data_IF_858955256644
#
_entry.id   IF_858955256644
#
_cell.length_a   1.000
_cell.length_b   1.000
_cell.length_c   1.000
_cell.angle_alpha   90.00
_cell.angle_beta   90.00
_cell.angle_gamma   90.00
#
_symmetry.space_group_name_H-M   'P 1'
#
loop_
_entity.id
_entity.type
_entity.pdbx_description
1 polymer ?
#
# COMPACT_ATOMS: atom_id res chain seq x y z
N UNK A 1 -11.76 41.65 45.42
CA UNK A 1 -12.17 42.02 44.11
C UNK A 1 -11.18 42.69 42.78
N UNK A 2 -11.60 42.08 41.55
CA UNK A 2 -12.60 41.45 40.64
C UNK A 2 -12.01 41.07 39.57
N UNK A 3 -13.20 40.57 38.93
CA UNK A 3 -12.78 39.69 37.44
C UNK A 3 -12.54 40.35 36.27
N UNK A 4 -11.84 39.71 35.18
CA UNK A 4 -12.08 39.54 34.15
C UNK A 4 -11.79 38.15 33.52
N UNK A 5 -12.63 37.28 32.60
CA UNK A 5 -13.32 36.81 31.85
C UNK A 5 -12.47 37.18 30.67
N UNK A 6 -12.18 36.47 30.26
CA UNK A 6 -12.30 35.65 28.97
C UNK A 6 -12.74 36.46 27.46
N UNK A 7 -12.24 36.30 26.44
CA UNK A 7 -12.64 35.18 25.54
C UNK A 7 -11.73 34.46 23.88
N UNK A 8 -12.14 33.14 23.75
CA UNK A 8 -11.61 32.93 22.68
C UNK A 8 -11.10 33.42 21.37
N UNK A 9 -10.37 32.15 21.01
CA UNK A 9 -10.22 32.05 19.27
C UNK A 9 -9.41 31.90 18.71
N UNK A 10 -9.01 30.55 18.16
CA UNK A 10 -7.96 30.23 16.84
C UNK A 10 -7.46 28.77 17.42
N UNK A 11 -8.00 27.51 16.78
CA UNK A 11 -8.01 27.22 15.03
C UNK A 11 -6.82 26.50 14.46
N UNK A 12 -6.91 25.29 14.94
CA UNK A 12 -5.84 24.09 13.98
C UNK A 12 -6.39 23.19 14.08
N UNK A 13 -7.33 22.77 13.67
CA UNK A 13 -8.14 21.24 13.21
C UNK A 13 -7.21 21.15 11.84
N UNK A 14 -6.09 20.33 11.56
CA UNK A 14 -6.08 20.31 10.45
C UNK A 14 -6.90 18.78 9.74
N UNK A 15 -7.66 19.04 8.70
CA UNK A 15 -8.27 18.29 7.62
C UNK A 15 -7.23 17.63 6.88
N UNK A 16 -6.41 16.84 7.38
CA UNK A 16 -5.64 15.62 6.52
C UNK A 16 -6.57 15.42 6.19
N UNK A 17 -6.89 15.58 4.66
CA UNK A 17 -7.07 14.55 3.93
C UNK A 17 -6.92 13.33 3.70
N UNK A 18 -7.64 12.32 3.98
CA UNK A 18 -7.41 10.73 4.53
C UNK A 18 -6.92 10.34 2.98
N UNK A 19 -5.86 10.07 3.55
CA UNK A 19 -4.94 8.92 2.92
C UNK A 19 -5.90 7.71 2.79
N UNK A 20 -5.93 7.13 2.45
CA UNK A 20 -6.67 5.56 3.04
C UNK A 20 -5.54 4.98 3.58
N UNK A 21 -5.00 5.01 4.63
CA UNK A 21 -4.00 4.06 5.25
C UNK A 21 -5.20 2.50 4.85
N UNK A 22 -4.23 2.11 4.30
CA UNK A 22 -5.33 0.49 4.00
C UNK A 22 -4.60 -0.13 5.03
N UNK A 23 -5.16 -0.80 6.01
CA UNK A 23 -5.14 -1.52 6.80
C UNK A 23 -4.28 -2.81 6.85
N UNK A 24 -3.36 -2.88 7.42
CA UNK A 24 -2.44 -3.53 7.24
C UNK A 24 -2.72 -4.95 7.44
N UNK A 25 -3.78 -4.69 8.50
CA UNK A 25 -3.83 -6.66 8.53
C UNK A 25 -4.60 -6.89 7.33
N UNK A 26 -5.62 -6.07 6.95
CA UNK A 26 -6.41 -6.40 5.75
C UNK A 26 -5.75 -6.40 4.62
N UNK A 27 -4.51 -5.76 4.59
CA UNK A 27 -3.63 -5.95 3.36
C UNK A 27 -3.02 -6.88 3.43
N UNK A 28 -2.51 -7.53 4.80
CA UNK A 28 -1.69 -9.24 4.99
C UNK A 28 -3.15 -10.00 4.81
N UNK A 29 -3.94 -9.71 4.79
CA UNK A 29 -4.99 -10.98 5.19
C UNK A 29 -5.49 -11.02 3.09
N UNK A 30 -5.34 -9.84 2.89
CA UNK A 30 -5.24 -9.63 1.05
C UNK A 30 -4.32 -10.36 0.19
N UNK A 31 -3.00 -10.58 0.56
CA UNK A 31 -1.90 -11.17 0.31
C UNK A 31 -2.27 -12.48 0.13
N UNK A 32 -2.29 -13.11 1.68
CA UNK A 32 -2.30 -14.56 1.97
C UNK A 32 -3.23 -15.29 0.93
N UNK A 33 -4.41 -14.23 0.84
CA UNK A 33 -5.37 -14.94 -0.15
C UNK A 33 -5.09 -14.92 -1.63
N UNK A 34 -4.32 -14.21 -1.73
CA UNK A 34 -4.49 -13.88 -3.50
C UNK A 34 -3.39 -14.39 -3.98
N UNK A 35 -1.92 -14.30 -2.92
CA UNK A 35 -0.52 -14.72 -3.70
C UNK A 35 -0.22 -15.83 -2.68
N UNK A 36 -0.90 -15.92 -1.31
CA UNK A 36 -0.17 -16.46 -0.44
C UNK A 36 0.24 -18.25 -0.86
N UNK A 37 -0.63 -18.85 -1.81
CA UNK A 37 -1.36 -20.19 -1.91
C UNK A 37 -0.09 -20.66 -2.92
N UNK A 38 0.86 -19.98 -3.68
CA UNK A 38 1.58 -20.05 -4.73
C UNK A 38 3.18 -19.49 -4.39
N UNK A 39 3.45 -18.20 -3.92
CA UNK A 39 4.09 -17.68 -3.57
C UNK A 39 4.92 -17.82 -2.16
N UNK A 40 3.99 -18.25 -1.37
CA UNK A 40 4.40 -18.20 -0.12
C UNK A 40 3.69 -17.26 0.96
N UNK A 41 3.50 -17.27 2.32
CA UNK A 41 2.99 -16.32 3.57
C UNK A 41 3.87 -14.62 3.69
N UNK A 42 5.23 -14.91 2.91
CA UNK A 42 6.16 -13.74 3.18
C UNK A 42 6.30 -13.59 1.77
N UNK A 43 5.63 -11.88 1.75
CA UNK A 43 5.47 -11.03 0.45
C UNK A 43 6.58 -10.17 0.39
N UNK A 44 7.48 -9.78 1.29
CA UNK A 44 9.10 -9.14 1.52
C UNK A 44 10.15 -10.61 0.94
N UNK A 45 9.91 -11.86 1.50
CA UNK A 45 11.00 -12.26 1.15
C UNK A 45 10.44 -12.69 -0.59
N UNK A 46 9.27 -12.89 -0.88
CA UNK A 46 9.01 -13.26 -2.26
C UNK A 46 9.37 -11.78 -2.88
N UNK A 47 9.10 -10.94 -2.82
CA UNK A 47 9.46 -9.62 -3.49
C UNK A 47 10.46 -9.30 -4.23
N UNK A 48 11.27 -9.54 -2.87
CA UNK A 48 13.21 -9.58 -2.89
C UNK A 48 13.36 -10.29 -4.26
N UNK A 49 12.88 -11.78 -4.12
CA UNK A 49 13.40 -12.20 -5.36
C UNK A 49 13.56 -11.80 -7.06
N UNK A 50 12.18 -11.19 -7.03
CA UNK A 50 11.78 -11.47 -8.38
C UNK A 50 11.35 -9.69 -8.54
N UNK A 51 11.15 -8.81 -7.94
CA UNK A 51 11.01 -7.91 -8.00
C UNK A 51 12.10 -6.63 -8.29
N UNK A 52 11.93 -5.51 -8.96
CA UNK A 52 13.07 -4.48 -8.45
C UNK A 52 12.44 -2.94 -8.82
N UNK A 53 12.88 -2.29 -8.50
CA UNK A 53 12.79 -0.28 -8.80
C UNK A 53 13.16 -0.36 -9.96
N UNK A 54 12.26 0.13 -11.41
CA UNK A 54 12.92 0.75 -12.60
C UNK A 54 12.65 2.48 -12.92
N UNK A 55 13.23 2.98 -12.43
CA UNK A 55 12.61 4.68 -12.98
C UNK A 55 11.47 5.20 -11.85
N UNK A 56 11.17 4.36 -10.87
CA UNK A 56 10.83 5.14 -9.74
C UNK A 56 9.26 3.26 -10.09
N UNK A 57 9.63 2.63 -10.68
CA UNK A 57 8.18 1.41 -11.16
C UNK A 57 8.38 0.06 -10.12
N UNK A 58 7.82 -0.55 -9.26
CA UNK A 58 8.31 -2.30 -9.50
C UNK A 58 7.93 -2.43 -10.56
N UNK A 59 9.34 -3.19 -10.88
CA UNK A 59 9.33 -3.79 -12.19
C UNK A 59 9.58 -5.59 -11.49
N UNK A 60 8.85 -6.58 -12.82
CA UNK A 60 9.37 -7.89 -12.90
C UNK A 60 11.27 -8.16 -13.34
N UNK A 61 11.86 -8.82 -12.51
CA UNK A 61 13.62 -8.55 -12.57
C UNK A 61 13.51 -9.66 -14.08
N UNK A 62 12.67 -10.62 -14.47
CA UNK A 62 12.92 -11.57 -15.42
C UNK A 62 12.36 -11.45 -17.18
N UNK A 63 11.16 -10.08 -16.26
CA UNK A 63 10.27 -10.02 -17.29
C UNK A 63 10.39 -8.20 -17.67
N UNK A 64 10.75 -7.59 -17.18
CA UNK A 64 10.82 -5.79 -17.65
C UNK A 64 9.38 -5.27 -17.26
N UNK A 65 8.15 -6.20 -16.69
CA UNK A 65 6.91 -5.79 -16.75
C UNK A 65 6.93 -5.25 -15.85
N UNK A 66 6.14 -4.47 -15.55
CA UNK A 66 5.63 -3.33 -14.59
C UNK A 66 4.56 -4.06 -13.63
N UNK A 67 4.62 -4.41 -12.27
CA UNK A 67 3.99 -5.06 -11.13
C UNK A 67 2.47 -5.08 -11.16
N UNK A 68 2.00 -3.60 -11.23
CA UNK A 68 0.79 -3.08 -11.47
C UNK A 68 0.19 -3.98 -12.80
N UNK A 69 0.97 -3.70 -13.43
CA UNK A 69 0.17 -4.18 -15.14
C UNK A 69 0.16 -5.62 -15.32
N UNK A 70 1.15 -6.11 -14.90
CA UNK A 70 0.88 -7.78 -14.67
C UNK A 70 -0.17 -8.10 -13.14
N UNK A 71 -0.16 -7.61 -12.75
CA UNK A 71 -1.80 -7.90 -11.52
C UNK A 71 -2.96 -7.25 -12.13
N UNK A 72 -2.51 -6.06 -12.96
CA UNK A 72 -4.19 -6.03 -13.54
C UNK A 72 -4.67 -7.11 -14.95
N UNK A 73 -3.51 -7.37 -15.65
CA UNK A 73 -3.78 -8.67 -16.60
C UNK A 73 -4.70 -9.89 -15.83
N UNK A 74 -4.77 -10.31 -14.74
CA UNK A 74 -5.50 -11.11 -14.12
C UNK A 74 -4.79 -12.25 -13.48
N UNK A 75 -3.50 -11.57 -13.08
CA UNK A 75 -3.29 -12.50 -11.89
C UNK A 75 -3.24 -12.20 -10.45
N UNK A 76 -3.60 -13.48 -9.83
CA UNK A 76 -4.22 -13.43 -8.43
C UNK A 76 -5.54 -13.00 -8.31
N UNK A 77 -6.22 -12.88 -9.83
CA UNK A 77 -7.71 -12.79 -9.75
C UNK A 77 -8.03 -11.25 -8.87
N UNK A 78 -7.28 -10.35 -8.79
CA UNK A 78 -7.38 -9.19 -7.74
C UNK A 78 -8.34 -8.11 -9.05
N UNK A 79 -8.88 -7.51 -8.27
CA UNK A 79 -9.87 -6.56 -8.20
C UNK A 79 -9.03 -4.94 -8.48
N UNK A 80 -9.47 -3.96 -9.14
CA UNK A 80 -8.72 -3.40 -9.55
C UNK A 80 -7.80 -2.41 -8.15
N UNK A 81 -9.11 -2.04 -7.19
CA UNK A 81 -8.78 -1.63 -5.72
C UNK A 81 -7.57 -2.83 -5.12
N UNK A 82 -8.12 -3.93 -5.32
CA UNK A 82 -6.83 -4.62 -4.42
C UNK A 82 -5.82 -4.18 -4.89
N UNK A 83 -5.48 -4.52 -6.20
CA UNK A 83 -3.89 -4.12 -6.95
C UNK A 83 -3.66 -2.92 -6.78
N UNK A 84 -4.83 -1.75 -6.48
CA UNK A 84 -4.22 -0.68 -5.77
C UNK A 84 -3.54 -0.72 -4.26
N UNK A 85 -4.21 -1.72 -3.53
CA UNK A 85 -3.93 -1.71 -2.45
C UNK A 85 -2.98 -2.47 -1.75
N UNK A 86 -2.75 -3.42 -2.60
CA UNK A 86 -1.22 -4.55 -2.82
C UNK A 86 0.10 -3.50 -3.42
N UNK A 87 -0.34 -2.97 -4.17
CA UNK A 87 0.66 -2.24 -4.62
C UNK A 87 1.36 -1.29 -3.80
N UNK A 88 0.46 -0.62 -2.93
CA UNK A 88 0.88 0.30 -1.52
C UNK A 88 1.95 -0.89 -0.84
N UNK A 89 1.38 -2.01 -0.54
CA UNK A 89 2.33 -3.03 0.19
C UNK A 89 3.48 -2.96 -0.26
N UNK A 90 3.82 -3.52 -1.51
CA UNK A 90 4.88 -3.37 -2.49
C UNK A 90 6.01 -2.30 -2.16
N UNK A 91 5.09 -1.34 -2.56
CA UNK A 91 5.91 -0.17 -2.78
C UNK A 91 6.62 0.48 -0.85
N UNK A 92 6.42 -0.49 -0.04
CA UNK A 92 7.21 -0.18 1.23
C UNK A 92 7.66 -1.20 1.44
N UNK A 93 7.84 -2.71 1.03
CA UNK A 93 9.18 -3.97 0.91
C UNK A 93 9.73 -3.67 -0.11
N UNK A 94 9.86 -2.96 -1.33
CA UNK A 94 10.59 -2.91 -2.31
C UNK A 94 11.87 -1.40 -1.79
N UNK A 95 12.72 -1.56 -1.84
CA UNK A 95 13.66 -0.62 -1.49
C UNK A 95 14.27 -0.03 -3.21
#
# INVERSE_FOLDING_TARGET
MNRVLVPLAGAMMALSCGMAQADEAATAALFARACGKCHGADPAGFLSQGVTRTGGTLTGVETGVPVAQYLMSGHGRLTEAEVTQLMALFETLVE
#
